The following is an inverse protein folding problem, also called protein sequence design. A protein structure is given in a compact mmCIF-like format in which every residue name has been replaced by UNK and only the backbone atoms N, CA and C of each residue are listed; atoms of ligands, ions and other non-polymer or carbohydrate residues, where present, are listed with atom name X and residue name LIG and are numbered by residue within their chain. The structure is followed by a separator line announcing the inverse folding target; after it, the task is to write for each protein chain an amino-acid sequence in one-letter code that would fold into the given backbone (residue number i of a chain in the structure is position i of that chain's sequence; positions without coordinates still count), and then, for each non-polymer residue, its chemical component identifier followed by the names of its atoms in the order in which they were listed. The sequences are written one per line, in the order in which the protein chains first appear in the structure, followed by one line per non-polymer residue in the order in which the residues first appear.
data_IF_140264272294
#
_entry.id   IF_140264272294
#
_cell.length_a   1.000
_cell.length_b   1.000
_cell.length_c   1.000
_cell.angle_alpha   90.00
_cell.angle_beta   90.00
_cell.angle_gamma   90.00
#
_symmetry.space_group_name_H-M   'P 1'
#
loop_
_entity.id
_entity.type
_entity.pdbx_description
1 polymer ?
#
# COMPACT_ATOMS: atom_id res chain seq x y z
N UNK A 1 16.01 9.48 -18.77
CA UNK A 1 14.83 9.58 -17.66
C UNK A 1 14.68 8.50 -16.87
N UNK A 2 14.45 8.87 -15.75
CA UNK A 2 13.98 7.99 -14.43
C UNK A 2 12.85 7.58 -14.72
N UNK A 3 12.83 6.05 -15.18
CA UNK A 3 11.69 5.26 -14.67
C UNK A 3 11.41 5.33 -13.48
N UNK A 4 9.82 6.30 -13.53
CA UNK A 4 9.05 6.15 -12.44
C UNK A 4 8.40 4.91 -12.47
N UNK A 5 9.39 3.51 -11.70
CA UNK A 5 8.32 3.01 -11.01
C UNK A 5 7.17 2.88 -10.33
N UNK A 6 5.73 3.11 -10.42
CA UNK A 6 4.54 3.21 -9.54
C UNK A 6 4.54 1.92 -9.23
N UNK A 7 4.53 1.85 -7.72
CA UNK A 7 4.15 0.65 -6.46
C UNK A 7 2.73 1.01 -6.51
N UNK A 8 1.98 -0.49 -5.87
CA UNK A 8 0.89 -0.19 -5.49
C UNK A 8 1.49 -0.28 -3.62
N UNK A 9 1.10 0.28 -3.09
CA UNK A 9 0.93 -0.21 -1.41
C UNK A 9 -0.40 -0.70 -1.03
N UNK A 10 -0.84 -1.65 -0.36
CA UNK A 10 -1.81 -2.01 0.39
C UNK A 10 -1.81 -1.94 1.97
N UNK A 11 -2.65 -1.08 2.37
CA UNK A 11 -2.65 -0.53 4.07
C UNK A 11 -3.66 -1.37 4.42
N UNK A 12 -3.91 -1.52 5.94
CA UNK A 12 -5.19 -2.56 6.44
C UNK A 12 -4.60 -2.15 8.01
N UNK A 13 -5.65 -2.47 8.93
CA UNK A 13 -5.71 -2.00 10.16
C UNK A 13 -4.79 -3.27 10.77
N UNK A 14 -4.10 -3.11 11.49
CA UNK A 14 -3.44 -4.14 12.23
C UNK A 14 -3.84 -5.32 13.00
N UNK A 15 -5.13 -5.19 13.21
CA UNK A 15 -6.36 -6.50 13.87
C UNK A 15 -6.49 -7.48 12.81
N UNK A 16 -6.45 -7.26 11.47
CA UNK A 16 -6.65 -8.22 10.71
C UNK A 16 -5.11 -9.17 10.70
N UNK A 17 -5.26 -10.35 10.26
CA UNK A 17 -4.45 -11.19 10.47
C UNK A 17 -3.19 -10.85 9.34
N UNK A 18 -4.10 -10.97 7.98
CA UNK A 18 -3.87 -10.67 6.63
C UNK A 18 -4.49 -9.66 5.56
N UNK A 19 -4.19 -9.61 4.68
CA UNK A 19 -5.00 -8.69 3.45
C UNK A 19 -5.94 -9.02 3.34
N UNK A 20 -6.24 -10.49 3.08
CA UNK A 20 -7.90 -11.02 2.72
C UNK A 20 -8.46 -11.15 4.08
N UNK A 21 -8.77 -11.10 5.06
CA UNK A 21 -9.26 -10.89 6.13
C UNK A 21 -9.87 -8.94 6.27
N UNK A 22 -8.79 -8.29 5.68
CA UNK A 22 -9.20 -6.64 6.05
C UNK A 22 -10.22 -6.35 4.35
N UNK A 23 -9.80 -7.24 3.24
CA UNK A 23 -10.07 -7.12 2.01
C UNK A 23 -12.08 -7.45 2.50
N UNK A 24 -11.88 -8.80 3.04
CA UNK A 24 -13.44 -9.29 3.67
C UNK A 24 -14.27 -8.56 4.23
N UNK A 25 -13.30 -8.02 5.13
CA UNK A 25 -14.62 -6.33 6.16
C UNK A 25 -14.32 -5.51 5.74
N UNK A 26 -13.99 -5.15 4.12
CA UNK A 26 -14.08 -3.63 3.63
C UNK A 26 -13.10 -2.77 4.13
N UNK A 27 -12.26 -3.24 4.76
CA UNK A 27 -10.95 -2.65 5.62
C UNK A 27 -9.41 -2.33 4.87
N UNK A 28 -9.78 -2.73 3.67
CA UNK A 28 -8.48 -2.63 3.31
C UNK A 28 -8.58 -0.98 2.09
N UNK A 29 -7.13 -0.99 1.90
CA UNK A 29 -6.76 0.63 1.85
C UNK A 29 -5.48 0.52 0.47
N UNK A 30 -5.82 0.61 -0.77
CA UNK A 30 -4.30 0.66 -1.47
C UNK A 30 -4.29 2.38 -2.07
N UNK A 31 -2.67 2.24 -2.02
CA UNK A 31 -2.11 3.85 -2.12
C UNK A 31 -0.66 3.33 -3.11
N UNK A 32 -1.22 4.12 -4.15
CA UNK A 32 -0.47 3.86 -5.43
C UNK A 32 1.24 5.23 -5.28
N UNK A 33 2.17 4.76 -5.56
CA UNK A 33 3.64 5.26 -4.96
C UNK A 33 4.62 5.81 -5.92
N UNK A 34 5.12 6.83 -5.96
CA UNK A 34 5.78 7.23 -7.12
C UNK A 34 7.50 6.38 -6.54
N UNK A 35 8.25 5.38 -7.14
CA UNK A 35 9.42 5.12 -6.86
C UNK A 35 10.39 6.37 -7.39
N UNK A 36 11.48 6.53 -6.20
CA UNK A 36 12.03 6.14 -5.44
C UNK A 36 11.36 7.26 -3.83
N UNK A 37 10.57 6.20 -3.49
CA UNK A 37 10.32 6.38 -1.71
C UNK A 37 11.09 5.98 -0.81
N UNK A 38 11.52 7.10 0.47
CA UNK A 38 12.08 6.21 1.33
C UNK A 38 11.06 5.36 2.76
N UNK A 39 11.73 4.52 3.36
CA UNK A 39 11.01 4.03 4.11
C UNK A 39 10.59 5.67 5.45
N UNK A 40 10.71 6.21 5.29
CA UNK A 40 10.56 7.69 6.33
C UNK A 40 9.43 7.85 5.24
N UNK A 41 9.19 8.41 4.45
CA UNK A 41 7.75 8.84 3.87
C UNK A 41 6.87 7.40 3.80
N UNK A 42 7.48 6.18 3.80
CA UNK A 42 6.66 5.16 3.90
C UNK A 42 5.48 4.91 5.26
N UNK A 43 6.87 5.32 5.87
CA UNK A 43 6.22 5.26 7.72
C UNK A 43 4.91 6.42 7.94
N UNK A 44 5.33 7.83 7.38
CA UNK A 44 4.75 9.17 7.55
C UNK A 44 3.08 8.79 6.74
N UNK A 45 3.36 8.10 5.48
CA UNK A 45 2.39 7.87 4.68
C UNK A 45 1.25 6.91 5.57
N UNK A 46 1.76 5.98 5.60
CA UNK A 46 1.02 4.87 7.01
C UNK A 46 0.49 5.38 8.07
N UNK A 47 1.17 6.45 8.75
CA UNK A 47 0.77 7.14 9.73
C UNK A 47 -0.21 7.60 9.63
N UNK A 48 -0.52 8.84 8.66
CA UNK A 48 -1.43 9.67 8.07
C UNK A 48 -2.47 8.76 7.73
N UNK A 49 -2.31 7.79 7.02
CA UNK A 49 -3.68 6.57 6.71
C UNK A 49 -4.42 6.79 7.97
N UNK A 50 -3.45 5.63 8.56
CA UNK A 50 -3.70 4.97 10.16
C UNK A 50 -4.67 6.53 11.10
N UNK A 51 -4.40 7.59 11.12
CA UNK A 51 -5.10 8.58 11.57
C UNK A 51 -6.43 8.88 10.90
N UNK A 52 -6.31 9.14 9.57
CA UNK A 52 -7.62 9.08 8.49
C UNK A 52 -8.72 8.04 8.46
N UNK A 53 -8.12 7.01 8.82
CA UNK A 53 -9.14 5.56 9.23
C UNK A 53 -9.67 5.00 9.95
N UNK A 54 -9.39 6.29 11.24
CA UNK A 54 -9.07 6.26 12.78
C UNK A 54 -9.30 5.06 13.41
N UNK A 55 -7.95 4.25 12.78
CA UNK A 55 -7.88 2.92 13.74
C UNK A 55 -6.84 3.00 15.20
N UNK A 56 -7.10 2.93 15.88
CA UNK A 56 -6.52 2.65 17.50
C UNK A 56 -4.86 1.78 17.59
N UNK A 57 -5.11 0.65 16.65
CA UNK A 57 -3.97 0.06 16.60
C UNK A 57 -2.62 0.12 15.75
N UNK A 58 -2.66 0.85 15.30
CA UNK A 58 -1.81 1.00 13.78
C UNK A 58 -2.47 0.53 12.70
N UNK A 59 -1.52 0.43 11.25
CA UNK A 59 -1.97 -0.64 9.96
C UNK A 59 -0.55 -1.12 9.85
N UNK A 60 -1.13 -2.04 9.20
CA UNK A 60 0.18 -3.08 8.43
C UNK A 60 -0.12 -2.17 7.08
N UNK A 61 1.23 -2.93 6.19
CA UNK A 61 1.56 -2.09 4.59
C UNK A 61 2.06 -3.75 3.89
N UNK A 62 1.69 -3.88 2.50
CA UNK A 62 2.39 -4.26 1.69
C UNK A 62 2.62 -4.19 0.17
N UNK A 63 3.81 -4.17 -0.07
CA UNK A 63 3.70 -4.03 -1.50
C UNK A 63 3.26 -4.90 -2.53
N UNK A 64 2.31 -4.39 -3.06
CA UNK A 64 1.04 -5.32 -4.02
C UNK A 64 2.22 -5.00 -5.11
N UNK A 65 3.08 -6.19 -5.56
CA UNK A 65 3.88 -5.86 -7.38
C UNK A 65 2.57 -5.81 -8.07
N UNK A 66 2.15 -4.97 -8.54
CA UNK A 66 1.32 -5.03 -10.34
C UNK A 66 2.15 -5.58 -10.58
N UNK A 67 1.83 -6.70 -11.76
CA UNK A 67 2.60 -7.29 -12.85
C UNK A 67 2.36 -5.99 -13.58
N UNK A 68 3.75 -5.74 -13.72
CA UNK A 68 3.71 -4.30 -15.22
C UNK A 68 3.27 -5.12 -15.90
N UNK A 69 1.96 -4.46 -16.97
CA UNK A 69 1.64 -5.06 -18.36
C UNK A 69 2.51 -5.36 -18.87
N UNK A 70 3.19 -6.53 -19.62
CA UNK A 70 3.94 -6.83 -20.38
C UNK A 70 3.71 -6.08 -21.46
N UNK A 71 4.11 -4.89 -21.72
CA UNK A 71 4.19 -4.80 -23.47
C UNK A 71 4.24 -5.99 -24.24
N UNK A 72 3.10 -6.56 -24.99
CA UNK A 72 3.09 -7.32 -25.64
C UNK A 72 4.12 -6.72 -26.79
N UNK A 73 5.07 -6.88 -27.24
CA UNK A 73 5.80 -6.57 -28.16
C UNK A 73 5.18 -7.76 -28.87
N UNK A 74 4.47 -7.33 -29.45
CA UNK A 74 3.82 -8.21 -31.13
C UNK A 74 4.89 -8.14 -32.54
#
# INVERSE_FOLDING_TARGET
MHNIEISTVAIFSAQFKNIEDAENAGALYSVDIEYPMTLNDLSLLCESVAKAVGVPNGVKYQFVTQPQPEEATG
#
